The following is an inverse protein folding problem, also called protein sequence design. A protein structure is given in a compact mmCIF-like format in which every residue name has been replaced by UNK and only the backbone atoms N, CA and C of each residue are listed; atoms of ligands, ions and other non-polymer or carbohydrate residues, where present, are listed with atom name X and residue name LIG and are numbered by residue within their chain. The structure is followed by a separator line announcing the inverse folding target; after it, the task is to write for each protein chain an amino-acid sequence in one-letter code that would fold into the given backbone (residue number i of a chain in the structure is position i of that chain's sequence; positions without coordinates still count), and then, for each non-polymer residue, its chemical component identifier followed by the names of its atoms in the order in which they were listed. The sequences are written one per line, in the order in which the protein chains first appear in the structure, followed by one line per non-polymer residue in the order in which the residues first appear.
data_IF_656672525888
#
_entry.id   IF_656672525888
#
_cell.length_a   1.000
_cell.length_b   1.000
_cell.length_c   1.000
_cell.angle_alpha   90.00
_cell.angle_beta   90.00
_cell.angle_gamma   90.00
#
_symmetry.space_group_name_H-M   'P 1'
#
loop_
_entity.id
_entity.type
_entity.pdbx_description
1 polymer ?
#
# COMPACT_ATOMS: atom_id res chain seq x y z
N UNK A 1 -6.96 13.59 -11.25
CA UNK A 1 -6.89 12.22 -10.27
C UNK A 1 -5.09 11.40 -10.01
N UNK A 2 -5.42 10.94 -8.27
CA UNK A 2 -4.39 11.28 -7.99
C UNK A 2 -4.16 9.66 -8.20
N UNK A 3 -3.10 9.02 -8.21
CA UNK A 3 -2.71 7.62 -7.98
C UNK A 3 -1.34 7.72 -6.92
N UNK A 4 -1.70 6.79 -5.95
CA UNK A 4 -0.72 6.35 -4.47
C UNK A 4 -0.41 5.27 -4.67
N UNK A 5 1.10 4.83 -4.78
CA UNK A 5 1.09 3.42 -5.16
C UNK A 5 2.06 3.13 -3.27
N UNK A 6 1.47 2.11 -2.70
CA UNK A 6 1.98 1.80 -1.19
C UNK A 6 2.21 0.16 -1.34
N UNK A 7 3.55 -0.10 -0.73
CA UNK A 7 3.77 -1.38 0.13
C UNK A 7 2.67 -1.89 1.59
N UNK A 8 2.81 -3.26 1.53
CA UNK A 8 2.10 -3.40 2.45
C UNK A 8 2.48 -2.98 3.80
N UNK A 9 1.88 -2.48 4.62
CA UNK A 9 2.46 -1.46 5.71
C UNK A 9 3.32 -0.28 5.60
N UNK A 10 3.12 0.32 4.50
CA UNK A 10 4.03 1.16 3.94
C UNK A 10 3.10 2.91 4.32
N UNK A 11 3.79 3.88 4.89
CA UNK A 11 2.87 4.97 4.93
C UNK A 11 2.99 6.21 4.28
N UNK A 12 2.71 6.62 3.56
CA UNK A 12 2.95 8.23 3.11
C UNK A 12 1.81 9.03 3.88
N UNK A 13 2.02 10.53 3.77
CA UNK A 13 1.39 11.77 4.18
C UNK A 13 1.20 12.46 2.92
N UNK A 14 -0.20 12.86 3.09
CA UNK A 14 -0.92 13.40 1.94
C UNK A 14 -2.00 14.26 2.34
N UNK A 15 -1.72 15.63 1.08
CA UNK A 15 -3.05 16.08 1.50
C UNK A 15 -3.88 15.90 0.46
N UNK A 16 -4.68 15.49 2.09
CA UNK A 16 -6.20 15.03 1.36
C UNK A 16 -7.89 15.86 1.85
N UNK A 17 -8.56 16.03 1.12
CA UNK A 17 -9.91 16.43 1.70
C UNK A 17 -10.58 15.64 3.00
N UNK A 18 -11.36 16.10 3.66
CA UNK A 18 -11.70 15.76 4.90
C UNK A 18 -12.79 14.94 4.38
N UNK A 19 -13.12 14.67 3.12
CA UNK A 19 -14.27 14.06 2.40
C UNK A 19 -13.25 12.82 2.41
N UNK A 20 -12.59 12.57 1.17
CA UNK A 20 -11.48 11.83 1.33
C UNK A 20 -10.86 11.03 2.59
N UNK A 21 -10.60 11.75 3.32
CA UNK A 21 -9.77 11.07 4.82
C UNK A 21 -10.99 9.82 4.95
N UNK A 22 -12.06 10.39 5.13
CA UNK A 22 -13.24 10.02 6.03
C UNK A 22 -13.52 8.62 4.75
N UNK A 23 -13.81 8.66 3.85
CA UNK A 23 -14.19 7.35 2.53
C UNK A 23 -12.87 6.61 2.84
N UNK A 24 -11.65 6.95 2.58
CA UNK A 24 -10.83 5.91 2.96
C UNK A 24 -10.81 5.12 4.22
N UNK A 25 -11.17 6.19 5.25
CA UNK A 25 -11.09 5.70 6.63
C UNK A 25 -11.97 4.11 6.90
N UNK A 26 -13.07 4.94 5.84
CA UNK A 26 -14.68 3.57 5.66
C UNK A 26 -14.45 2.67 5.32
N UNK A 27 -13.20 2.27 4.88
CA UNK A 27 -13.08 1.00 4.01
C UNK A 27 -12.51 -0.22 4.98
N UNK A 28 -11.43 0.25 5.70
CA UNK A 28 -11.06 -0.48 6.50
C UNK A 28 -9.79 -0.97 5.92
N UNK A 29 -9.77 -0.59 5.07
CA UNK A 29 -8.46 -1.50 3.91
C UNK A 29 -6.89 -0.65 4.51
N UNK A 30 -7.24 0.55 4.62
CA UNK A 30 -6.16 1.95 5.23
C UNK A 30 -6.37 2.33 6.63
N UNK A 31 -5.01 2.64 6.94
CA UNK A 31 -5.65 2.98 8.58
C UNK A 31 -5.31 4.88 7.75
N UNK A 32 -6.23 5.52 8.10
CA UNK A 32 -6.01 7.44 8.39
C UNK A 32 -6.03 7.82 9.84
N UNK A 33 -4.89 9.11 9.30
CA UNK A 33 -5.03 10.05 10.74
C UNK A 33 -4.33 11.12 10.25
N UNK A 34 -4.12 12.11 11.09
CA UNK A 34 -3.61 13.01 11.05
C UNK A 34 -2.13 13.58 11.04
N UNK A 35 -1.44 13.88 10.62
CA UNK A 35 -0.11 14.01 10.13
C UNK A 35 0.36 15.64 10.34
N UNK A 36 1.61 16.31 10.58
CA UNK A 36 1.95 17.38 10.50
C UNK A 36 1.66 18.54 9.28
N UNK A 37 1.62 19.47 9.54
CA UNK A 37 1.42 20.23 8.25
C UNK A 37 0.18 20.38 7.75
N UNK A 38 -1.10 20.14 8.80
CA UNK A 38 -2.55 19.46 7.99
C UNK A 38 -2.45 18.64 7.08
N UNK A 39 -1.58 17.58 7.49
CA UNK A 39 -1.88 16.61 6.10
C UNK A 39 -2.77 15.24 6.81
N UNK A 40 -2.64 14.53 6.42
CA UNK A 40 -3.19 13.29 6.23
C UNK A 40 -2.08 11.86 6.16
N UNK A 41 -1.95 11.45 7.49
CA UNK A 41 -0.88 9.71 7.41
C UNK A 41 -2.28 8.76 6.81
N UNK A 42 -1.78 8.10 5.34
CA UNK A 42 -2.52 7.08 5.11
C UNK A 42 -1.25 6.12 5.53
N UNK A 43 -1.65 4.69 6.18
CA UNK A 43 -0.87 3.92 6.24
C UNK A 43 -1.98 2.20 5.31
N UNK A 44 -0.73 1.63 4.39
CA UNK A 44 -1.62 0.08 4.23
C UNK A 44 -1.50 -0.69 5.46
N UNK A 45 -2.79 -1.53 5.30
CA UNK A 45 -2.64 -2.53 5.95
C UNK A 45 -1.83 -4.18 5.53
N UNK A 46 -2.00 -5.14 5.81
CA UNK A 46 -1.74 -6.51 5.33
C UNK A 46 -2.90 -7.07 3.63
N UNK A 47 -3.99 -5.95 3.57
CA UNK A 47 -4.56 -5.95 1.86
C UNK A 47 -3.69 -5.06 1.40
N UNK A 48 -3.77 -6.23 0.15
CA UNK A 48 -3.45 -6.27 -1.53
C UNK A 48 -4.35 -6.09 -2.44
N UNK A 49 -4.14 -5.18 -3.16
CA UNK A 49 -5.12 -4.69 -4.07
C UNK A 49 -5.17 -3.46 -4.77
N UNK A 50 -6.53 -2.48 -5.37
CA UNK A 50 -6.57 -1.48 -5.82
C UNK A 50 -7.87 -1.02 -5.16
N UNK A 51 -7.58 -0.15 -5.08
CA UNK A 51 -8.75 1.03 -4.20
C UNK A 51 -9.18 2.49 -4.96
N UNK A 52 -9.78 2.23 -6.04
CA UNK A 52 -10.74 3.78 -6.78
C UNK A 52 -11.52 4.45 -5.93
N UNK A 53 -11.76 5.70 -4.98
CA UNK A 53 -12.43 6.20 -4.78
C UNK A 53 -12.20 8.05 -4.44
N UNK A 54 -13.65 8.63 -5.05
CA UNK A 54 -13.70 10.08 -4.65
C UNK A 54 -12.35 10.75 -5.73
N UNK A 55 -11.44 9.71 -6.94
CA UNK A 55 -10.97 10.80 -7.56
C UNK A 55 -9.26 10.22 -6.99
N UNK A 56 -9.25 9.55 -6.15
CA UNK A 56 -8.11 8.41 -5.63
C UNK A 56 -7.90 7.22 -6.18
N UNK A 57 -6.37 7.20 -6.70
CA UNK A 57 -6.58 5.56 -6.76
C UNK A 57 -5.31 5.23 -5.96
N UNK A 58 -5.69 4.59 -5.40
CA UNK A 58 -4.62 3.78 -4.17
C UNK A 58 -4.54 2.32 -4.68
N UNK A 59 -2.85 2.11 -5.28
CA UNK A 59 -2.22 0.31 -5.34
C UNK A 59 -1.66 0.32 -3.96
N UNK A 60 -1.98 -0.95 -3.62
CA UNK A 60 -1.05 -1.29 -2.40
C UNK A 60 -0.71 -2.81 -2.82
N UNK A 61 0.84 -2.51 -3.21
CA UNK A 61 1.62 -4.08 -3.58
C UNK A 61 1.63 -4.84 -2.32
N UNK A 62 1.79 -6.53 -2.53
CA UNK A 62 2.39 -7.13 -1.40
C UNK A 62 4.01 -6.92 -1.37
N UNK A 63 4.69 -6.85 -0.05
CA UNK A 63 5.72 -7.10 0.11
C UNK A 63 6.45 -7.92 -0.36
N UNK A 64 6.09 -9.49 -0.90
CA UNK A 64 6.82 -9.90 -1.48
C UNK A 64 6.32 -9.76 -2.98
N UNK A 65 7.13 -10.28 -4.07
CA UNK A 65 6.09 -10.28 -5.56
C UNK A 65 5.63 -11.85 -5.95
N UNK A 66 4.42 -11.81 -6.21
CA UNK A 66 4.15 -13.00 -6.28
C UNK A 66 4.94 -14.09 -7.13
N UNK A 67 5.77 -13.67 -8.04
CA UNK A 67 7.13 -14.09 -9.03
C UNK A 67 7.83 -14.87 -7.94
N UNK A 68 8.48 -14.34 -6.90
CA UNK A 68 8.94 -14.69 -5.82
C UNK A 68 8.82 -15.83 -4.80
N UNK A 69 7.17 -15.80 -5.07
CA UNK A 69 7.06 -17.03 -4.44
C UNK A 69 7.10 -18.74 -5.07
N UNK A 70 6.90 -18.82 -6.30
CA UNK A 70 7.57 -19.72 -6.94
C UNK A 70 9.72 -20.36 -6.65
N UNK A 71 10.18 -18.96 -6.49
CA UNK A 71 11.13 -19.41 -5.69
C UNK A 71 11.74 -19.84 -4.44
N UNK A 72 10.22 -19.97 -3.53
CA UNK A 72 10.62 -20.38 -2.89
C UNK A 72 10.28 -22.16 -2.76
N UNK A 73 9.68 -22.44 -3.67
CA UNK A 73 9.24 -23.64 -3.53
C UNK A 73 10.41 -24.83 -4.47
N UNK A 74 11.55 -23.87 -4.99
CA UNK A 74 12.38 -24.34 -6.48
C UNK A 74 13.49 -25.18 -5.31
N UNK A 75 13.71 -26.42 -4.98
CA UNK A 75 14.98 -26.86 -4.60
C UNK A 75 15.89 -26.92 -5.27
N UNK A 76 17.09 -26.11 -4.63
CA UNK A 76 18.54 -25.80 -4.68
C UNK A 76 18.87 -24.80 -5.55
N UNK A 77 18.08 -23.82 -5.00
CA UNK A 77 18.28 -22.13 -5.71
C UNK A 77 19.04 -21.46 -5.32
N UNK A 78 20.23 -20.61 -5.65
CA UNK A 78 21.21 -20.22 -5.24
C UNK A 78 20.67 -19.03 -4.20
N UNK A 79 21.57 -18.54 -3.01
CA UNK A 79 21.25 -17.48 -2.14
C UNK A 79 21.07 -16.11 -2.45
N UNK A 80 21.27 -15.92 -3.98
CA UNK A 80 20.89 -14.93 -4.28
C UNK A 80 19.41 -14.66 -4.97
N UNK A 81 18.93 -15.66 -5.41
CA UNK A 81 17.42 -15.46 -5.99
C UNK A 81 16.35 -14.78 -5.97
N UNK A 82 16.62 -14.56 -4.63
CA UNK A 82 15.17 -13.97 -3.36
C UNK A 82 15.52 -12.42 -3.56
N UNK A 83 16.84 -11.49 -3.55
CA UNK A 83 17.45 -10.61 -3.04
C UNK A 83 16.98 -9.36 -3.98
N UNK A 84 16.04 -9.50 -4.84
CA UNK A 84 15.57 -8.17 -5.66
C UNK A 84 13.82 -7.79 -5.11
N UNK A 85 13.95 -7.26 -3.67
CA UNK A 85 13.03 -6.47 -3.49
C UNK A 85 12.88 -5.18 -3.89
#
# INVERSE_FOLDING_TARGET
MLRIVLGEYESVDLDLTRVQAEALARTGFVEIGPAPGGRWRLRAGSHVGTLAIDGLHLLIRPKIRPENLFLLLEPGLPPHAWRQE
#
